data_IF_050693815769
#
_entry.id   IF_050693815769
#
_cell.length_a   1.000
_cell.length_b   1.000
_cell.length_c   1.000
_cell.angle_alpha   90.00
_cell.angle_beta   90.00
_cell.angle_gamma   90.00
#
_symmetry.space_group_name_H-M   'P 1'
#
loop_
_entity.id
_entity.type
_entity.pdbx_description
1 polymer ?
#
# COMPACT_ATOMS: atom_id res chain seq x y z
N UNK A 1 23.23 -39.54 22.36
CA UNK A 1 22.38 -38.31 22.64
C UNK A 1 23.46 -37.08 22.67
N UNK A 2 22.74 -35.75 22.00
CA UNK A 2 23.76 -34.73 22.09
C UNK A 2 22.45 -33.78 21.46
N UNK A 3 21.47 -33.50 21.87
CA UNK A 3 20.75 -32.05 21.33
C UNK A 3 20.60 -31.21 22.20
N UNK A 4 22.14 -30.46 21.39
CA UNK A 4 22.49 -29.21 22.07
C UNK A 4 22.61 -28.22 20.84
N UNK A 5 21.14 -27.89 20.43
CA UNK A 5 21.15 -26.70 19.73
C UNK A 5 19.38 -26.21 19.69
N UNK A 6 18.80 -26.20 21.26
CA UNK A 6 17.82 -25.44 20.86
C UNK A 6 18.06 -24.36 22.30
N UNK A 7 18.65 -23.34 22.43
CA UNK A 7 18.77 -23.02 23.25
C UNK A 7 18.42 -21.19 22.53
N UNK A 8 17.89 -20.73 21.51
CA UNK A 8 18.46 -19.29 21.10
C UNK A 8 16.59 -19.19 20.77
N UNK A 9 15.62 -19.68 21.08
CA UNK A 9 14.50 -19.36 20.55
C UNK A 9 13.48 -19.13 22.06
N UNK A 10 14.07 -18.11 22.30
CA UNK A 10 13.02 -17.37 23.67
C UNK A 10 13.10 -16.03 23.22
N UNK A 11 12.10 -15.47 22.34
CA UNK A 11 12.53 -14.29 22.36
C UNK A 11 12.18 -13.82 20.39
N UNK A 12 13.04 -14.84 19.54
CA UNK A 12 13.16 -14.92 18.09
C UNK A 12 11.48 -14.93 17.37
N UNK A 13 10.24 -14.42 18.05
CA UNK A 13 9.01 -14.78 17.53
C UNK A 13 8.62 -13.38 17.38
N UNK A 14 8.17 -13.00 18.49
CA UNK A 14 7.18 -11.94 18.84
C UNK A 14 7.72 -10.42 18.85
N UNK A 15 8.66 -9.99 18.82
CA UNK A 15 9.37 -8.69 18.66
C UNK A 15 9.60 -8.79 17.30
N UNK A 16 10.36 -9.81 16.70
CA UNK A 16 10.32 -9.43 15.11
C UNK A 16 9.23 -9.55 14.45
N UNK A 17 8.16 -10.68 14.51
CA UNK A 17 6.34 -10.59 14.35
C UNK A 17 6.20 -8.82 14.53
N UNK A 18 6.29 -8.67 14.91
CA UNK A 18 5.89 -6.58 15.64
C UNK A 18 6.14 -6.16 14.88
N UNK A 19 8.08 -5.99 14.54
CA UNK A 19 8.28 -5.40 13.87
C UNK A 19 7.92 -5.20 11.90
N UNK A 20 8.14 -6.68 11.77
CA UNK A 20 7.46 -6.92 10.42
C UNK A 20 6.44 -6.26 10.08
N UNK A 21 5.04 -6.74 11.35
CA UNK A 21 4.46 -6.47 10.79
C UNK A 21 3.81 -5.12 11.08
N UNK A 22 4.57 -4.21 11.57
CA UNK A 22 4.48 -2.76 12.01
C UNK A 22 5.15 -2.03 10.00
N UNK A 23 5.73 -2.47 9.56
CA UNK A 23 6.35 -2.63 8.44
C UNK A 23 5.51 -2.51 7.46
N UNK A 24 4.27 -3.29 7.40
CA UNK A 24 3.32 -4.42 6.48
C UNK A 24 1.96 -3.55 6.66
N UNK A 25 1.66 -2.45 8.09
CA UNK A 25 0.46 -1.72 8.10
C UNK A 25 0.98 -0.37 8.08
N UNK A 26 2.22 0.10 7.93
CA UNK A 26 2.99 1.39 7.13
C UNK A 26 2.64 1.38 5.78
N UNK A 27 2.63 0.34 4.76
CA UNK A 27 3.29 -0.07 3.06
C UNK A 27 1.34 0.09 2.96
N UNK A 28 0.67 -0.98 3.84
CA UNK A 28 -1.00 -0.76 3.37
C UNK A 28 -1.64 0.54 3.33
N UNK A 29 -1.50 1.95 4.19
CA UNK A 29 -1.75 3.01 4.28
C UNK A 29 -1.41 3.44 2.85
N UNK A 30 -0.40 3.59 2.44
CA UNK A 30 0.33 4.31 1.36
C UNK A 30 -0.68 3.44 -0.28
N UNK A 31 -0.37 2.25 0.31
CA UNK A 31 -1.58 1.56 -1.24
C UNK A 31 -3.33 1.80 -1.02
N UNK A 32 -3.45 1.74 0.19
CA UNK A 32 -5.24 2.05 -0.15
C UNK A 32 -4.88 3.22 -0.27
N UNK A 33 -4.69 4.57 0.13
CA UNK A 33 -5.09 5.98 -0.11
C UNK A 33 -4.87 5.81 -2.01
N UNK A 34 -3.81 5.39 -2.68
CA UNK A 34 -3.42 5.69 -3.72
C UNK A 34 -3.89 4.75 -4.61
N UNK A 35 -4.42 3.59 -4.74
CA UNK A 35 -5.32 2.82 -5.02
C UNK A 35 -6.68 2.82 -4.82
N UNK A 36 -7.43 3.06 -3.69
CA UNK A 36 -8.40 3.71 -3.55
C UNK A 36 -8.71 4.64 -4.28
N UNK A 37 -8.13 5.95 -4.32
CA UNK A 37 -8.48 6.92 -5.38
C UNK A 37 -8.64 6.33 -6.81
N UNK A 38 -8.06 5.94 -7.30
CA UNK A 38 -7.48 5.41 -8.72
C UNK A 38 -8.96 4.32 -8.89
N UNK A 39 -8.67 3.91 -8.03
CA UNK A 39 -10.35 2.31 -8.47
C UNK A 39 -11.50 3.09 -8.28
N UNK A 40 -11.76 4.24 -7.26
CA UNK A 40 -12.77 5.25 -7.00
C UNK A 40 -13.15 5.79 -8.22
N UNK A 41 -12.00 6.56 -8.96
CA UNK A 41 -12.39 7.24 -10.10
C UNK A 41 -12.91 6.97 -11.28
N UNK A 42 -11.96 5.52 -11.50
CA UNK A 42 -12.06 4.61 -12.60
C UNK A 42 -13.81 3.94 -12.25
N UNK A 43 -14.15 3.72 -10.98
CA UNK A 43 -15.71 3.15 -10.95
C UNK A 43 -16.59 4.15 -11.57
N UNK A 44 -16.14 5.74 -11.15
CA UNK A 44 -17.28 6.54 -10.91
C UNK A 44 -17.30 7.16 -12.43
N UNK A 45 -16.37 6.86 -13.48
CA UNK A 45 -15.96 6.81 -15.17
C UNK A 45 -17.43 5.97 -15.48
N UNK A 46 -16.90 4.98 -15.26
CA UNK A 46 -17.35 3.73 -15.74
C UNK A 46 -19.00 4.05 -15.43
N UNK A 47 -19.80 4.15 -14.50
CA UNK A 47 -20.71 4.59 -13.71
C UNK A 47 -21.00 6.06 -14.64
N UNK A 48 -20.51 7.02 -14.92
CA UNK A 48 -20.99 7.67 -15.58
C UNK A 48 -21.38 7.74 -17.30
N UNK A 49 -20.13 6.87 -17.60
CA UNK A 49 -20.30 6.38 -19.15
C UNK A 49 -21.53 5.48 -19.02
N UNK A 50 -21.88 4.44 -18.19
CA UNK A 50 -23.35 3.91 -18.08
C UNK A 50 -24.53 4.63 -17.76
N UNK A 51 -24.37 6.02 -17.22
CA UNK A 51 -25.20 6.66 -17.40
C UNK A 51 -25.68 7.82 -18.18
N UNK A 52 -24.61 7.79 -19.26
CA UNK A 52 -24.87 8.24 -20.60
C UNK A 52 -24.50 9.19 -20.58
N UNK A 53 -23.49 9.48 -19.27
CA UNK A 53 -22.59 10.88 -19.32
C UNK A 53 -21.34 10.65 -19.77
N UNK A 54 -20.62 11.36 -20.57
CA UNK A 54 -18.89 11.58 -20.90
C UNK A 54 -18.16 11.62 -19.98
N UNK A 55 -17.45 10.44 -19.46
CA UNK A 55 -16.30 10.50 -18.42
C UNK A 55 -15.61 11.40 -18.66
N UNK A 56 -14.58 11.96 -17.56
CA UNK A 56 -13.84 13.16 -18.46
C UNK A 56 -12.48 12.52 -17.57
N UNK A 57 -12.18 11.28 -17.93
CA UNK A 57 -10.60 10.51 -17.98
C UNK A 57 -10.28 10.65 -16.65
N UNK A 58 -10.86 10.99 -15.43
CA UNK A 58 -10.26 11.35 -14.37
C UNK A 58 -9.30 10.04 -13.77
N UNK A 59 -9.70 8.76 -13.81
CA UNK A 59 -9.22 7.79 -13.57
C UNK A 59 -8.10 7.08 -14.19
N UNK A 60 -8.05 7.96 -15.49
CA UNK A 60 -6.21 8.01 -16.36
C UNK A 60 -5.58 9.15 -15.47
N UNK A 61 -5.96 9.54 -15.09
CA UNK A 61 -4.57 10.92 -14.37
C UNK A 61 -4.32 10.31 -13.43
N UNK A 62 -5.20 9.78 -12.39
CA UNK A 62 -4.97 9.25 -11.54
C UNK A 62 -4.56 7.94 -11.31
N UNK A 63 -4.84 7.29 -12.69
CA UNK A 63 -3.83 5.93 -12.82
C UNK A 63 -2.31 6.30 -13.13
N UNK A 64 -1.99 7.25 -13.55
CA UNK A 64 -0.81 7.86 -14.22
C UNK A 64 0.06 8.17 -12.75
N UNK A 65 -0.23 8.98 -12.21
CA UNK A 65 -0.01 9.35 -10.74
C UNK A 65 0.33 8.29 -9.97
N UNK A 66 -0.53 6.87 -10.04
CA UNK A 66 -0.42 5.98 -8.97
C UNK A 66 0.60 5.04 -9.48
N UNK A 67 0.61 5.22 -10.66
CA UNK A 67 1.79 4.55 -11.39
C UNK A 67 3.36 4.65 -11.50
N UNK A 68 3.37 6.22 -11.23
CA UNK A 68 4.93 7.57 -11.00
C UNK A 68 4.90 6.97 -9.50
N UNK A 69 3.80 7.23 -8.84
CA UNK A 69 3.96 7.00 -7.11
C UNK A 69 4.52 5.59 -6.54
N UNK A 70 4.17 4.22 -7.28
CA UNK A 70 4.32 3.15 -7.17
C UNK A 70 6.11 2.85 -7.59
N UNK A 71 6.34 3.70 -8.89
CA UNK A 71 7.96 3.56 -9.28
C UNK A 71 9.01 3.94 -7.89
N UNK A 72 8.36 5.23 -7.09
CA UNK A 72 8.97 5.77 -6.41
C UNK A 72 9.50 4.56 -5.13
N UNK A 73 10.86 4.94 -4.38
CA UNK A 73 11.25 3.90 -3.68
C UNK A 73 11.17 4.37 -2.61
N UNK A 74 10.13 4.37 -1.41
CA UNK A 74 9.70 4.86 -0.17
C UNK A 74 10.72 4.60 0.65
N UNK A 75 12.19 5.24 1.62
CA UNK A 75 12.33 4.72 2.65
C UNK A 75 11.63 5.36 4.05
N UNK A 76 11.50 4.95 4.85
CA UNK A 76 11.51 5.59 6.13
C UNK A 76 11.82 6.84 6.97
N UNK A 77 12.33 7.74 6.30
CA UNK A 77 12.83 9.02 5.92
C UNK A 77 12.41 9.65 5.43
N UNK A 78 11.38 9.44 4.46
CA UNK A 78 10.95 9.84 3.24
C UNK A 78 9.70 9.90 2.89
N UNK A 79 8.57 9.72 4.09
CA UNK A 79 7.56 9.15 4.59
C UNK A 79 6.88 10.73 4.94
N UNK A 80 6.93 12.02 4.17
CA UNK A 80 5.92 12.60 4.32
C UNK A 80 4.61 12.91 3.89
N UNK A 81 4.01 12.48 4.83
CA UNK A 81 2.45 12.10 4.90
C UNK A 81 1.89 13.55 5.08
N UNK A 82 1.20 14.12 3.79
CA UNK A 82 0.45 15.59 3.53
C UNK A 82 -0.65 15.02 4.48
N UNK A 83 -0.41 16.11 5.35
CA UNK A 83 -1.88 16.33 6.39
C UNK A 83 -2.97 16.84 5.40
#
# INVERSE_FOLDING_TARGET
MNIKARARQLGQGMTEYIIIVALIAIAAIVVYNLFGDTVRGQVGDMAAELGGQTATDQGAAAGTEAGAEAAEDYELGDFKQAE
#
